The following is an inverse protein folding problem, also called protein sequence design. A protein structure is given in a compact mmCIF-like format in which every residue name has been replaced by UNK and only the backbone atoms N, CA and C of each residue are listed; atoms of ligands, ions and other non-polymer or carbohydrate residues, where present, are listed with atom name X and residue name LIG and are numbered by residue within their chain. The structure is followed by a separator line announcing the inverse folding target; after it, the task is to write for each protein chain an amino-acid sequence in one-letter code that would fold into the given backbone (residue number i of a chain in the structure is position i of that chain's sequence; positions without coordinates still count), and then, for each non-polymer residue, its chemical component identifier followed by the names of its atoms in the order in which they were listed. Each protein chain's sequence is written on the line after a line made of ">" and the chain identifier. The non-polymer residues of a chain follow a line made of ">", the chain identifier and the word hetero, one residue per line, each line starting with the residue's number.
data_IF_552812063736
#
_entry.id   IF_552812063736
#
_cell.length_a   1.000
_cell.length_b   1.000
_cell.length_c   1.000
_cell.angle_alpha   90.00
_cell.angle_beta   90.00
_cell.angle_gamma   90.00
#
_symmetry.space_group_name_H-M   'P 1'
#
loop_
_entity.id
_entity.type
_entity.pdbx_description
1 polymer ?
#
# COMPACT_ATOMS: atom_id res chain seq x y z
N UNK A 1 8.01 -73.96 -36.12
CA UNK A 1 8.85 -73.63 -34.80
C UNK A 1 9.40 -72.31 -34.70
N UNK A 2 8.43 -71.02 -33.81
CA UNK A 2 7.90 -71.07 -32.51
C UNK A 2 6.94 -70.03 -32.90
N UNK A 3 5.75 -70.80 -31.54
CA UNK A 3 4.74 -69.70 -30.91
C UNK A 3 5.06 -68.57 -29.94
N UNK A 4 4.27 -68.10 -30.05
CA UNK A 4 4.52 -67.29 -28.58
C UNK A 4 2.92 -66.64 -28.34
N UNK A 5 2.06 -66.40 -28.38
CA UNK A 5 0.91 -66.08 -28.23
C UNK A 5 1.03 -65.51 -26.56
N UNK A 6 0.54 -64.31 -25.75
CA UNK A 6 0.45 -64.30 -24.74
C UNK A 6 0.95 -62.83 -24.32
N UNK A 7 0.39 -61.57 -23.62
CA UNK A 7 -0.79 -62.03 -22.52
C UNK A 7 -0.93 -60.60 -22.47
N UNK A 8 -2.17 -59.55 -21.53
CA UNK A 8 -2.03 -58.42 -20.40
C UNK A 8 -2.20 -56.75 -20.87
N UNK A 9 -3.06 -56.46 -21.35
CA UNK A 9 -3.77 -55.82 -20.24
C UNK A 9 -3.21 -54.47 -19.83
N UNK A 10 -4.05 -53.00 -20.05
CA UNK A 10 -3.87 -52.09 -19.24
C UNK A 10 -2.76 -51.26 -19.23
N UNK A 11 -2.67 -49.87 -19.58
CA UNK A 11 -4.10 -48.45 -19.42
C UNK A 11 -3.49 -47.42 -19.91
N UNK A 12 -4.49 -46.81 -20.95
CA UNK A 12 -4.54 -45.52 -20.92
C UNK A 12 -4.25 -44.45 -19.81
N UNK A 13 -3.09 -43.73 -19.81
CA UNK A 13 -3.01 -42.61 -19.21
C UNK A 13 -2.65 -41.11 -20.14
N UNK A 14 -4.10 -40.86 -20.79
CA UNK A 14 -3.89 -39.21 -21.27
C UNK A 14 -4.03 -38.45 -20.47
N UNK A 15 -2.93 -37.86 -20.48
CA UNK A 15 -1.97 -36.48 -19.56
C UNK A 15 -3.30 -35.23 -20.60
N UNK A 16 -4.32 -34.75 -20.16
CA UNK A 16 -5.32 -33.71 -20.23
C UNK A 16 -4.68 -32.76 -19.43
N UNK A 17 -3.15 -32.08 -19.85
CA UNK A 17 -2.92 -30.76 -18.97
C UNK A 17 -4.27 -29.47 -19.69
N UNK A 18 -4.96 -29.22 -18.85
CA UNK A 18 -5.21 -28.22 -19.04
C UNK A 18 -4.72 -27.23 -18.63
N UNK A 19 -4.44 -25.99 -19.53
CA UNK A 19 -4.22 -25.11 -19.29
C UNK A 19 -5.14 -23.61 -19.33
N UNK A 20 -5.96 -23.47 -17.73
CA UNK A 20 -6.92 -22.63 -18.09
C UNK A 20 -5.86 -21.33 -17.95
N UNK A 21 -5.96 -20.71 -18.93
CA UNK A 21 -5.47 -19.41 -19.70
C UNK A 21 -6.99 -18.60 -19.44
N UNK A 22 -7.17 -17.91 -18.45
CA UNK A 22 -8.39 -17.38 -18.22
C UNK A 22 -7.99 -16.00 -18.31
N UNK A 23 -8.75 -14.68 -19.16
CA UNK A 23 -8.57 -13.31 -19.46
C UNK A 23 -8.09 -12.58 -18.46
N UNK A 24 -6.72 -12.05 -18.72
CA UNK A 24 -5.82 -11.40 -17.63
C UNK A 24 -6.50 -10.09 -17.92
N UNK A 25 -7.35 -9.66 -16.93
CA UNK A 25 -7.97 -8.62 -17.21
C UNK A 25 -6.34 -7.34 -17.11
N UNK A 26 -6.82 -5.80 -18.29
CA UNK A 26 -5.97 -5.04 -17.89
C UNK A 26 -5.94 -4.35 -16.77
N UNK A 27 -5.16 -4.87 -15.63
CA UNK A 27 -5.11 -3.99 -14.50
C UNK A 27 -5.01 -2.49 -14.65
N UNK A 28 -5.36 -1.46 -15.15
CA UNK A 28 -5.23 -0.44 -15.08
C UNK A 28 -5.04 0.37 -14.14
N UNK A 29 -3.58 0.76 -13.49
CA UNK A 29 -3.43 1.16 -12.20
C UNK A 29 -4.55 2.57 -12.19
N UNK A 30 -5.43 2.09 -11.55
CA UNK A 30 -6.71 3.21 -10.84
C UNK A 30 -5.84 4.13 -9.64
N UNK A 31 -6.56 5.42 -9.66
CA UNK A 31 -6.62 6.31 -8.96
C UNK A 31 -7.30 6.43 -7.86
N UNK A 32 -7.19 5.98 -6.38
CA UNK A 32 -7.85 6.38 -5.33
C UNK A 32 -7.83 7.52 -4.65
N UNK A 33 -9.08 8.13 -3.74
CA UNK A 33 -8.39 9.29 -2.93
C UNK A 33 -8.37 8.64 -1.69
N UNK A 34 -7.71 9.37 -0.84
CA UNK A 34 -7.33 9.00 0.42
C UNK A 34 -7.26 10.01 2.00
N UNK A 35 -8.10 9.56 2.67
CA UNK A 35 -8.02 10.48 3.81
C UNK A 35 -7.04 9.90 5.01
N UNK A 36 -6.71 10.53 5.85
CA UNK A 36 -5.96 9.96 6.67
C UNK A 36 -5.90 11.04 8.46
N UNK A 37 -6.37 10.37 9.46
CA UNK A 37 -5.96 11.88 10.13
C UNK A 37 -4.59 10.49 11.19
N UNK A 38 -3.69 11.53 11.72
CA UNK A 38 -2.41 10.74 12.17
C UNK A 38 -2.93 11.49 13.41
N UNK A 39 -2.70 10.73 14.61
CA UNK A 39 -2.04 11.41 16.11
C UNK A 39 -1.17 11.12 16.53
N UNK A 40 -0.57 11.67 17.50
CA UNK A 40 1.04 11.72 17.74
C UNK A 40 0.89 12.01 19.42
N UNK A 41 1.46 11.41 19.96
CA UNK A 41 1.25 11.16 21.49
C UNK A 41 2.70 11.13 22.09
N UNK A 42 3.55 12.09 23.01
CA UNK A 42 4.41 11.46 23.26
C UNK A 42 5.00 12.20 24.96
N UNK A 43 5.86 11.59 25.25
CA UNK A 43 6.38 12.21 26.94
C UNK A 43 7.50 11.09 27.18
N UNK A 44 9.19 12.11 25.95
CA UNK A 44 10.18 11.29 26.36
C UNK A 44 10.28 10.83 24.81
N UNK A 45 9.32 10.09 24.11
CA UNK A 45 9.78 9.13 22.87
C UNK A 45 7.89 9.35 22.42
N UNK A 46 8.04 9.97 21.21
CA UNK A 46 7.09 10.19 20.36
C UNK A 46 6.03 8.38 19.58
N UNK A 47 5.47 7.83 19.91
CA UNK A 47 4.87 7.25 18.78
C UNK A 47 3.75 8.05 18.16
N UNK A 48 3.84 7.56 17.10
CA UNK A 48 2.09 8.21 16.21
C UNK A 48 1.86 7.20 15.44
N UNK A 49 0.85 6.99 15.40
CA UNK A 49 -0.26 6.11 14.78
C UNK A 49 -1.62 6.83 14.73
N UNK A 50 -1.86 6.34 13.09
CA UNK A 50 -3.13 7.17 12.14
C UNK A 50 -4.14 6.02 11.76
N UNK A 51 -5.37 6.65 11.96
CA UNK A 51 -6.35 6.11 10.72
C UNK A 51 -6.29 6.77 9.56
N UNK A 52 -7.06 5.91 8.63
CA UNK A 52 -6.92 6.53 7.45
C UNK A 52 -8.43 5.46 6.45
N UNK A 53 -9.10 6.33 5.56
CA UNK A 53 -9.91 5.64 4.52
C UNK A 53 -9.53 5.95 3.33
N UNK A 54 -9.36 4.76 2.33
CA UNK A 54 -8.98 4.97 1.02
C UNK A 54 -10.50 4.58 0.44
N UNK A 55 -10.76 5.55 -1.00
CA UNK A 55 -11.60 5.71 -1.47
C UNK A 55 -11.08 5.57 -2.68
N UNK A 56 -11.79 4.00 -3.39
CA UNK A 56 -10.96 3.16 -4.66
C UNK A 56 -12.23 2.90 -5.32
N UNK A 57 -12.70 3.09 -6.37
CA UNK A 57 -13.43 2.30 -7.19
C UNK A 57 -15.03 2.51 -6.61
N UNK A 58 -15.41 3.71 -6.10
CA UNK A 58 -16.47 3.90 -5.11
C UNK A 58 -17.03 3.25 -4.07
N UNK A 59 -16.07 2.14 -3.22
CA UNK A 59 -15.87 1.82 -1.96
C UNK A 59 -15.07 2.53 -1.49
N UNK A 60 -15.16 2.36 -0.06
CA UNK A 60 -14.44 3.00 1.27
C UNK A 60 -14.08 1.90 1.88
N UNK A 61 -12.52 1.85 1.95
CA UNK A 61 -11.54 0.88 2.46
C UNK A 61 -10.83 1.53 3.74
N UNK A 62 -11.40 1.04 5.10
CA UNK A 62 -10.46 1.70 6.36
C UNK A 62 -9.41 1.46 6.44
N UNK A 63 -7.93 2.13 6.91
CA UNK A 63 -6.90 2.01 6.81
C UNK A 63 -6.24 2.71 8.15
N UNK A 64 -5.37 1.20 8.98
CA UNK A 64 -4.63 1.89 9.81
C UNK A 64 -3.33 2.41 9.39
N UNK A 65 -2.84 3.23 9.99
CA UNK A 65 -1.17 3.46 9.74
C UNK A 65 -0.47 3.55 11.21
N UNK A 66 0.12 2.79 11.13
CA UNK A 66 1.52 2.79 11.73
C UNK A 66 3.01 2.85 11.97
N UNK A 67 4.13 2.72 12.08
CA UNK A 67 5.71 2.83 11.70
C UNK A 67 5.96 3.88 11.92
N UNK A 68 5.01 5.21 12.86
CA UNK A 68 5.26 6.56 12.68
C UNK A 68 6.11 6.52 13.90
N UNK A 69 7.31 6.77 14.01
CA UNK A 69 8.06 7.14 15.28
C UNK A 69 8.66 9.09 15.21
N UNK A 70 7.89 9.27 16.37
CA UNK A 70 7.93 11.41 16.42
C UNK A 70 8.84 11.32 17.38
N UNK A 71 10.87 10.87 16.92
CA UNK A 71 11.39 11.44 18.13
C UNK A 71 11.03 11.30 19.81
N UNK A 72 12.16 12.59 20.24
CA UNK A 72 11.79 13.29 21.81
C UNK A 72 10.49 14.16 21.04
N UNK A 73 9.14 13.89 21.35
CA UNK A 73 8.49 15.15 21.50
C UNK A 73 7.33 14.85 22.75
N UNK A 74 7.21 15.89 23.75
CA UNK A 74 6.57 16.38 24.41
C UNK A 74 5.07 17.15 24.21
N UNK A 75 4.19 16.00 24.01
CA UNK A 75 2.61 17.02 24.04
C UNK A 75 1.72 15.52 22.90
N UNK A 76 0.15 16.25 22.73
CA UNK A 76 -0.13 15.45 22.03
C UNK A 76 -1.07 16.86 20.64
N UNK A 77 -1.00 15.53 19.60
CA UNK A 77 -1.50 16.53 18.59
C UNK A 77 -1.74 15.46 17.47
N UNK A 78 -2.65 16.41 16.68
CA UNK A 78 -3.23 15.49 15.44
C UNK A 78 -3.52 16.12 14.33
N UNK A 79 -2.81 15.50 13.07
CA UNK A 79 -2.69 16.15 11.81
C UNK A 79 -3.73 15.52 10.75
N UNK A 80 -4.57 16.64 10.37
CA UNK A 80 -5.21 15.67 9.17
C UNK A 80 -4.53 15.83 7.99
N UNK A 81 -4.61 14.94 7.03
CA UNK A 81 -3.79 14.60 5.71
C UNK A 81 -4.91 14.21 4.55
N UNK A 82 -4.59 14.94 3.79
CA UNK A 82 -5.49 14.36 2.33
C UNK A 82 -4.51 14.33 1.31
N UNK A 83 -4.98 13.29 0.48
CA UNK A 83 -4.16 13.02 -0.77
C UNK A 83 -4.72 11.64 -1.77
N UNK A 84 -4.02 11.68 -2.69
CA UNK A 84 -4.14 11.05 -3.95
C UNK A 84 -3.18 9.48 -3.80
N UNK A 85 -3.46 7.98 -3.99
CA UNK A 85 -3.16 6.89 -4.05
C UNK A 85 -2.99 7.10 -5.74
N UNK A 86 -1.88 6.86 -6.34
CA UNK A 86 -1.74 6.26 -7.73
C UNK A 86 -1.13 4.39 -7.79
N UNK A 87 -1.20 4.28 -9.01
CA UNK A 87 -1.09 3.01 -9.28
C UNK A 87 -1.75 1.84 -8.29
N UNK A 88 -2.91 2.26 -7.97
CA UNK A 88 -3.84 0.94 -7.47
C UNK A 88 -4.43 -0.30 -8.55
N UNK A 89 -3.52 -1.16 -8.69
CA UNK A 89 -4.68 -2.35 -9.67
C UNK A 89 -5.90 -2.84 -8.83
N UNK A 90 -5.45 -3.12 -7.40
CA UNK A 90 -6.74 -3.49 -5.99
C UNK A 90 -6.60 -2.32 -4.94
N UNK A 91 -7.74 -2.48 -4.60
CA UNK A 91 -7.79 -1.79 -2.97
C UNK A 91 -6.59 -2.43 -1.94
N UNK A 92 -6.36 -3.82 -1.94
CA UNK A 92 -5.43 -4.05 -0.92
C UNK A 92 -4.11 -4.06 -1.74
N UNK A 93 -3.54 -3.59 -3.13
CA UNK A 93 -2.15 -3.06 -3.02
C UNK A 93 -1.86 -1.52 -1.87
N UNK A 94 -2.85 -0.98 -1.40
CA UNK A 94 -2.40 0.18 -0.82
C UNK A 94 -1.66 -0.66 0.56
N UNK A 95 -1.87 -1.85 0.99
CA UNK A 95 -1.29 -2.32 2.30
C UNK A 95 0.57 -2.47 2.47
N UNK A 96 0.92 -1.74 3.16
CA UNK A 96 2.56 -2.14 2.74
C UNK A 96 3.32 -0.97 3.87
N UNK A 97 4.21 -1.29 3.54
CA UNK A 97 5.23 0.18 3.87
C UNK A 97 6.04 0.65 2.74
N UNK A 98 5.54 2.35 3.12
CA UNK A 98 6.03 3.09 2.48
C UNK A 98 7.12 3.65 2.66
N UNK A 99 7.83 4.22 1.76
CA UNK A 99 8.92 4.74 1.74
C UNK A 99 9.11 6.37 1.53
N UNK A 100 9.58 7.40 1.87
CA UNK A 100 9.55 8.75 1.35
C UNK A 100 10.68 8.69 -0.21
N UNK A 101 9.90 8.67 -1.43
CA UNK A 101 10.58 9.09 -2.34
C UNK A 101 10.72 10.64 -3.16
N UNK A 102 10.28 11.45 -2.69
CA UNK A 102 10.11 13.23 -2.86
C UNK A 102 9.33 13.54 -2.05
N UNK A 103 9.62 14.71 -1.45
CA UNK A 103 9.48 16.12 -0.48
C UNK A 103 8.91 17.12 -2.10
N UNK A 104 7.73 17.39 -2.32
CA UNK A 104 6.96 18.22 -2.73
C UNK A 104 7.22 19.45 -2.17
N UNK A 105 8.34 20.90 -2.23
CA UNK A 105 8.71 22.09 -1.79
C UNK A 105 7.34 22.71 -2.21
N UNK A 106 6.68 22.99 -1.36
CA UNK A 106 5.26 24.20 -1.80
C UNK A 106 6.39 25.57 -2.53
N UNK A 107 6.05 25.95 -3.49
CA UNK A 107 6.46 27.43 -4.12
C UNK A 107 4.89 28.27 -3.36
N UNK A 108 5.55 28.93 -2.21
CA UNK A 108 4.58 30.22 -1.96
C UNK A 108 3.35 30.30 -0.94
N UNK A 109 3.45 28.74 -0.05
CA UNK A 109 2.16 29.02 0.63
C UNK A 109 2.23 27.93 1.91
N UNK A 110 3.34 27.74 2.78
CA UNK A 110 3.37 26.79 3.48
C UNK A 110 3.00 25.40 3.72
N UNK A 111 1.93 25.22 2.72
CA UNK A 111 1.26 23.81 2.23
C UNK A 111 2.30 22.55 1.69
N UNK A 112 2.73 21.68 2.14
CA UNK A 112 3.88 21.05 1.78
C UNK A 112 3.38 19.15 0.98
N UNK A 113 3.70 19.05 0.31
CA UNK A 113 3.47 17.78 0.04
C UNK A 113 4.46 16.56 -0.30
N UNK A 114 4.04 15.15 0.48
CA UNK A 114 5.11 13.95 0.53
C UNK A 114 4.47 12.70 -0.35
N UNK A 115 5.27 12.36 -1.39
CA UNK A 115 5.08 11.52 -2.07
C UNK A 115 6.07 9.91 -1.29
N UNK A 116 5.06 9.03 -1.06
CA UNK A 116 5.30 7.79 -0.69
C UNK A 116 5.39 6.87 -1.64
N UNK A 117 6.53 5.97 -1.48
CA UNK A 117 6.15 4.51 -3.04
C UNK A 117 6.28 3.44 -1.83
N UNK A 118 4.99 2.43 -1.85
CA UNK A 118 5.43 1.31 -1.32
C UNK A 118 6.29 0.07 -2.99
N UNK A 119 6.47 -1.19 -1.72
CA UNK A 119 7.17 -2.23 -3.04
C UNK A 119 6.14 -2.93 -3.75
N UNK A 120 5.38 -2.39 -3.84
CA UNK A 120 4.10 -2.59 -5.05
C UNK A 120 4.07 -1.78 -6.01
N UNK A 121 4.64 -0.56 -6.19
CA UNK A 121 5.23 0.53 -6.73
C UNK A 121 3.66 1.64 -6.50
N UNK A 122 3.07 1.16 -5.61
CA UNK A 122 1.89 2.03 -5.22
C UNK A 122 2.49 3.55 -4.44
N UNK A 123 2.04 4.73 -5.49
CA UNK A 123 2.64 5.80 -5.13
C UNK A 123 1.35 6.84 -4.22
N UNK A 124 1.81 6.50 -2.86
CA UNK A 124 0.71 8.13 -1.92
C UNK A 124 1.71 9.54 -1.95
N UNK A 125 0.18 10.15 -2.52
CA UNK A 125 0.70 11.20 -2.19
C UNK A 125 -0.07 12.07 -1.41
N UNK A 126 0.47 12.40 -0.27
CA UNK A 126 -0.24 13.13 0.85
C UNK A 126 -0.14 14.70 0.84
N UNK A 127 -1.05 15.08 1.14
CA UNK A 127 -0.92 17.04 1.61
C UNK A 127 -1.42 17.67 2.87
N UNK A 128 -0.38 18.53 3.21
CA UNK A 128 -0.73 18.63 4.85
C UNK A 128 -0.47 20.11 5.34
N UNK A 129 -0.84 20.65 6.03
CA UNK A 129 0.09 21.66 6.98
C UNK A 129 0.93 21.32 7.99
N UNK A 130 2.45 21.47 7.10
CA UNK A 130 3.77 20.82 8.13
C UNK A 130 4.21 19.73 7.77
N UNK A 131 3.38 18.65 6.76
CA UNK A 131 3.71 17.13 6.81
C UNK A 131 5.36 16.96 5.90
N UNK A 132 6.13 17.78 5.16
CA UNK A 132 6.98 17.69 4.82
C UNK A 132 8.02 17.88 5.68
N UNK A 133 8.13 18.97 6.62
CA UNK A 133 9.19 18.91 7.60
C UNK A 133 8.97 17.96 8.87
N UNK A 134 7.88 17.41 9.48
CA UNK A 134 7.72 16.69 10.26
C UNK A 134 8.22 14.86 9.74
N UNK A 135 7.69 14.25 8.83
CA UNK A 135 7.95 13.29 8.12
C UNK A 135 9.36 13.33 7.55
N UNK A 136 9.76 14.22 7.06
CA UNK A 136 11.22 13.95 5.95
C UNK A 136 12.53 13.91 7.58
N UNK A 137 12.18 14.51 8.39
CA UNK A 137 12.79 13.91 9.75
C UNK A 137 13.07 13.13 10.55
N UNK A 138 11.93 12.63 10.35
CA UNK A 138 11.83 11.74 11.56
C UNK A 138 11.29 10.08 10.91
N UNK A 139 10.97 9.95 9.95
CA UNK A 139 9.94 9.00 9.59
C UNK A 139 10.89 8.04 8.77
N UNK A 140 11.04 6.67 9.03
CA UNK A 140 12.39 6.11 8.01
C UNK A 140 11.22 4.90 6.67
N UNK A 141 10.01 4.86 7.42
CA UNK A 141 8.87 4.39 6.80
C UNK A 141 7.24 4.16 7.45
N UNK A 142 5.91 4.52 6.52
CA UNK A 142 5.08 4.34 7.34
C UNK A 142 4.38 3.08 6.60
N UNK A 143 3.97 2.42 7.52
CA UNK A 143 3.25 1.20 7.79
C UNK A 143 1.71 1.17 7.47
N UNK A 144 0.87 1.20 6.29
CA UNK A 144 -0.32 0.92 5.79
C UNK A 144 -0.92 -0.06 6.07
N UNK A 145 -2.02 -0.64 6.81
CA UNK A 145 -2.62 -2.01 6.51
C UNK A 145 -4.41 -1.32 6.03
N UNK A 146 -5.04 -2.64 6.02
CA UNK A 146 -6.68 -2.21 5.85
C UNK A 146 -6.86 -3.17 7.07
N UNK A 147 -8.09 -2.26 7.44
CA UNK A 147 -8.50 -3.24 8.85
C UNK A 147 -10.06 -3.65 8.99
#
# INVERSE_FOLDING_TARGET
>A
MLTIRSTLRYGLVTLAVMFASGPVAPAWAATGTVYVEIAKAGFIVGVGGGKGTLVFQGRRYPLSIGGLSFGATIGASKADLTGRAYNLRRASDIAGTYTAVGVGAAAGGGASSIRLQNARGVVLELRGRNIGLELNANVSGIEVSLR
#
